data_IF_835868761306
#
_entry.id   IF_835868761306
#
_cell.length_a   1.000
_cell.length_b   1.000
_cell.length_c   1.000
_cell.angle_alpha   90.00
_cell.angle_beta   90.00
_cell.angle_gamma   90.00
#
_symmetry.space_group_name_H-M   'P 1'
#
loop_
_entity.id
_entity.type
_entity.pdbx_description
1 polymer ?
#
# COMPACT_ATOMS: atom_id res chain seq x y z
N UNK A 1 -82.68 0.91 -6.54
CA UNK A 1 -82.10 0.33 -5.21
C UNK A 1 -80.42 0.49 -5.50
N UNK A 2 -79.97 1.33 -6.57
CA UNK A 2 -78.52 1.11 -6.39
C UNK A 2 -77.41 1.52 -5.28
N UNK A 3 -76.74 0.83 -4.59
CA UNK A 3 -75.91 1.36 -3.24
C UNK A 3 -74.98 1.45 -4.10
N UNK A 4 -74.02 2.59 -3.69
CA UNK A 4 -72.90 3.28 -4.57
C UNK A 4 -71.94 3.38 -3.35
N UNK A 5 -71.15 1.96 -2.83
CA UNK A 5 -69.94 2.34 -2.13
C UNK A 5 -68.66 3.23 -2.90
N UNK A 6 -68.67 4.46 -1.81
CA UNK A 6 -67.51 5.41 -2.39
C UNK A 6 -66.11 4.45 -1.62
N UNK A 7 -64.89 4.12 -2.45
CA UNK A 7 -63.60 3.46 -1.77
C UNK A 7 -62.85 4.45 -1.92
N UNK A 8 -62.37 5.56 -0.67
CA UNK A 8 -61.18 6.35 -1.32
C UNK A 8 -60.14 5.51 -1.41
N UNK A 9 -59.20 5.71 -2.00
CA UNK A 9 -57.95 5.53 -2.19
C UNK A 9 -56.96 6.68 -1.92
N UNK A 10 -56.10 6.33 -0.91
CA UNK A 10 -55.19 6.59 -0.04
C UNK A 10 -54.32 6.96 -0.78
N UNK A 11 -53.95 7.32 -1.50
CA UNK A 11 -52.44 7.31 -1.86
C UNK A 11 -51.44 7.66 -1.39
N UNK A 12 -50.44 6.82 -0.51
CA UNK A 12 -49.41 6.66 0.46
C UNK A 12 -48.19 7.09 -0.50
N UNK A 13 -48.03 8.48 -0.66
CA UNK A 13 -47.01 8.78 -1.71
C UNK A 13 -45.67 8.50 -0.68
N UNK A 14 -44.50 7.10 -0.92
CA UNK A 14 -43.34 7.10 -0.11
C UNK A 14 -42.71 8.20 -0.82
N UNK A 15 -42.16 8.82 0.02
CA UNK A 15 -41.19 9.81 -0.17
C UNK A 15 -39.51 8.79 0.37
N UNK A 16 -39.02 8.40 -0.85
CA UNK A 16 -37.74 7.72 -0.96
C UNK A 16 -36.85 8.79 -0.25
N UNK A 17 -36.47 8.48 0.94
CA UNK A 17 -35.32 8.97 1.46
C UNK A 17 -34.11 8.84 0.19
N UNK A 18 -33.11 10.00 -0.30
CA UNK A 18 -32.02 9.75 -0.87
C UNK A 18 -31.20 8.96 -0.17
N UNK A 19 -30.74 7.52 -0.29
CA UNK A 19 -29.60 6.94 0.15
C UNK A 19 -28.36 8.18 -0.01
N UNK A 20 -28.08 8.40 1.23
CA UNK A 20 -26.68 9.43 1.27
C UNK A 20 -25.52 7.98 0.78
N UNK A 21 -24.93 8.42 -0.82
CA UNK A 21 -23.83 8.09 -1.05
C UNK A 21 -22.70 8.22 -0.27
N UNK A 22 -22.40 7.25 0.18
CA UNK A 22 -21.50 7.25 1.36
C UNK A 22 -19.93 7.29 0.55
N UNK A 23 -19.59 8.54 0.49
CA UNK A 23 -18.49 8.76 -0.66
C UNK A 23 -17.01 7.70 0.22
N UNK A 24 -17.33 6.54 -0.06
CA UNK A 24 -16.40 5.51 -0.31
C UNK A 24 -15.30 5.70 -0.93
N UNK A 25 -14.94 6.66 -1.67
CA UNK A 25 -13.70 6.82 -2.68
C UNK A 25 -12.17 6.96 -2.07
N UNK A 26 -10.93 6.65 -1.88
CA UNK A 26 -9.85 6.65 -1.83
C UNK A 26 -9.87 8.25 -0.79
N UNK A 27 -9.16 8.11 -0.14
CA UNK A 27 -8.64 9.69 0.23
C UNK A 27 -7.46 9.72 0.88
N UNK A 28 -6.54 10.97 0.63
CA UNK A 28 -5.26 11.26 0.90
C UNK A 28 -4.90 10.78 2.10
N UNK A 29 -5.63 10.60 3.66
CA UNK A 29 -5.41 10.19 4.83
C UNK A 29 -5.43 8.70 4.76
N UNK A 30 -5.87 8.10 3.86
CA UNK A 30 -6.05 6.49 3.66
C UNK A 30 -4.69 6.42 2.69
N UNK A 31 -4.31 6.66 1.89
CA UNK A 31 -2.68 6.87 1.48
C UNK A 31 -1.10 7.21 2.73
N UNK A 32 -1.50 8.28 2.95
CA UNK A 32 -0.96 8.58 4.32
C UNK A 32 -0.76 7.29 5.37
N UNK A 33 -1.63 7.26 5.72
CA UNK A 33 -1.91 5.96 6.30
C UNK A 33 -0.90 4.69 5.64
N UNK A 34 -1.21 4.03 4.44
CA UNK A 34 -0.59 3.16 4.21
C UNK A 34 0.56 3.46 3.65
N UNK A 35 1.04 4.58 3.41
CA UNK A 35 3.08 5.01 3.58
C UNK A 35 3.01 4.36 4.73
N UNK A 36 2.67 4.90 5.88
CA UNK A 36 3.16 4.89 7.19
C UNK A 36 3.09 3.65 7.82
N UNK A 37 1.95 2.99 7.19
CA UNK A 37 1.98 1.07 7.32
C UNK A 37 3.44 0.52 7.34
N UNK A 38 3.59 0.76 5.53
CA UNK A 38 4.76 0.41 5.34
C UNK A 38 5.92 0.90 5.79
N UNK A 39 6.16 2.30 5.79
CA UNK A 39 7.87 2.76 6.59
C UNK A 39 7.80 1.93 7.54
N UNK A 40 6.47 1.39 8.52
CA UNK A 40 7.05 0.90 10.13
C UNK A 40 7.07 -0.42 9.75
N UNK A 41 6.56 -1.12 8.88
CA UNK A 41 6.94 -2.28 8.02
C UNK A 41 8.27 -2.50 8.09
N UNK A 42 9.40 -1.83 7.28
CA UNK A 42 10.01 -2.23 6.94
C UNK A 42 11.31 -1.83 8.36
N UNK A 43 10.74 -0.99 9.24
CA UNK A 43 11.61 -0.86 10.46
C UNK A 43 11.50 -1.92 11.76
N UNK A 44 9.96 -2.35 11.80
CA UNK A 44 10.06 -3.78 12.17
C UNK A 44 10.54 -5.26 11.86
N UNK A 45 10.55 -5.16 10.54
CA UNK A 45 11.91 -6.28 10.00
C UNK A 45 13.23 -6.22 10.69
N UNK A 46 13.24 -5.29 10.23
CA UNK A 46 14.89 -4.75 10.61
C UNK A 46 15.05 -5.08 12.06
N UNK A 47 14.00 -4.51 12.84
CA UNK A 47 14.30 -4.92 14.12
C UNK A 47 14.22 -6.19 14.46
N UNK A 48 12.91 -7.04 13.90
CA UNK A 48 12.99 -8.64 14.47
C UNK A 48 14.45 -9.21 14.15
N UNK A 49 15.22 -9.22 13.10
CA UNK A 49 16.35 -9.58 12.70
C UNK A 49 17.64 -9.00 13.65
N UNK A 50 17.62 -8.20 14.04
CA UNK A 50 18.32 -7.55 15.53
C UNK A 50 18.22 -7.92 17.01
N UNK A 51 16.50 -8.46 17.03
CA UNK A 51 16.16 -9.11 18.17
C UNK A 51 16.66 -10.49 18.74
N UNK A 52 16.96 -11.11 17.32
CA UNK A 52 16.99 -12.54 16.76
C UNK A 52 15.78 -13.32 17.07
N UNK A 53 14.41 -12.51 16.37
CA UNK A 53 13.35 -13.13 16.01
C UNK A 53 13.26 -13.57 14.73
N UNK A 54 12.15 -14.03 14.30
CA UNK A 54 11.78 -14.87 13.08
C UNK A 54 11.32 -13.71 12.18
N UNK A 55 12.32 -12.58 11.48
CA UNK A 55 12.08 -11.48 10.73
C UNK A 55 11.68 -11.80 9.45
N UNK A 56 11.93 -13.29 9.03
CA UNK A 56 11.48 -14.05 7.47
C UNK A 56 9.78 -13.71 7.75
N UNK A 57 8.99 -14.67 8.74
CA UNK A 57 7.55 -14.59 9.03
C UNK A 57 7.30 -13.36 9.14
N UNK A 58 7.80 -11.93 9.59
CA UNK A 58 7.22 -10.90 10.10
C UNK A 58 7.24 -10.46 8.73
N UNK A 59 8.27 -10.64 7.58
CA UNK A 59 8.60 -9.84 6.57
C UNK A 59 7.53 -10.74 5.17
N UNK A 60 7.03 -12.04 5.71
CA UNK A 60 6.58 -12.67 4.61
C UNK A 60 4.53 -11.96 4.96
N UNK A 61 4.27 -11.90 6.43
CA UNK A 61 3.10 -11.40 7.19
C UNK A 61 2.77 -9.75 6.67
N UNK A 62 3.90 -9.24 6.73
CA UNK A 62 4.14 -7.36 6.06
C UNK A 62 3.74 -7.09 4.81
N UNK A 63 4.24 -8.54 3.74
CA UNK A 63 3.95 -8.15 2.82
C UNK A 63 2.66 -8.52 1.93
N UNK A 64 2.04 -9.34 2.85
CA UNK A 64 0.92 -10.32 2.32
C UNK A 64 -0.22 -9.10 2.96
N UNK A 65 -0.02 -8.39 3.97
CA UNK A 65 -0.64 -7.03 4.36
C UNK A 65 -0.83 -6.13 3.57
N UNK A 66 0.22 -5.83 3.00
CA UNK A 66 0.56 -4.35 2.22
C UNK A 66 0.33 -4.59 0.76
N UNK A 67 0.68 -5.37 0.12
CA UNK A 67 0.50 -5.53 -1.58
C UNK A 67 -0.61 -6.70 -1.79
N UNK A 68 -0.87 -6.42 -2.82
CA UNK A 68 -2.15 -7.03 -3.60
C UNK A 68 -1.59 -8.11 -4.44
N UNK A 69 -0.86 -9.04 -3.71
CA UNK A 69 -0.06 -10.87 -4.63
C UNK A 69 -1.35 -11.49 -4.46
N UNK A 70 -2.31 -11.65 -3.47
CA UNK A 70 -3.56 -12.37 -3.65
C UNK A 70 -4.75 -12.60 -5.04
N UNK A 71 -5.00 -11.48 -5.05
CA UNK A 71 -6.00 -10.66 -5.97
C UNK A 71 -5.93 -9.59 -7.06
N UNK A 72 -4.49 -9.54 -7.29
CA UNK A 72 -4.16 -8.52 -8.05
C UNK A 72 -2.81 -8.85 -8.83
N UNK A 73 -2.53 -7.81 -9.45
CA UNK A 73 -1.12 -8.17 -10.50
C UNK A 73 -0.22 -6.79 -9.75
N UNK A 74 0.59 -7.59 -9.18
CA UNK A 74 2.16 -6.54 -8.53
C UNK A 74 3.01 -5.92 -9.43
N UNK A 75 3.40 -4.31 -9.64
CA UNK A 75 4.67 -4.04 -10.97
C UNK A 75 5.55 -3.32 -9.57
N UNK A 76 6.62 -4.39 -9.12
CA UNK A 76 7.67 -4.29 -8.40
C UNK A 76 8.93 -3.58 -8.86
N UNK A 77 9.07 -2.47 -8.90
CA UNK A 77 10.97 -2.27 -9.45
C UNK A 77 11.56 -1.47 -8.27
N UNK A 78 12.25 -2.53 -7.08
CA UNK A 78 12.88 -1.97 -5.74
C UNK A 78 13.88 -1.05 -6.33
N UNK A 79 14.69 -0.15 -5.04
CA UNK A 79 15.76 0.47 -5.97
C UNK A 79 17.00 -0.12 -5.66
N UNK A 80 17.55 -1.69 -4.83
CA UNK A 80 18.99 -2.25 -5.36
C UNK A 80 18.63 -3.53 -6.18
N UNK A 81 18.69 -3.26 -7.05
CA UNK A 81 18.66 -4.24 -8.09
C UNK A 81 18.79 -3.91 -9.30
N UNK A 82 20.10 -4.48 -9.82
CA UNK A 82 20.73 -4.02 -10.99
C UNK A 82 20.80 -4.95 -11.96
N UNK A 83 20.74 -6.43 -11.89
CA UNK A 83 20.70 -7.60 -12.99
C UNK A 83 19.42 -7.78 -13.09
N UNK A 84 18.70 -8.09 -12.03
CA UNK A 84 17.29 -8.40 -12.16
C UNK A 84 16.30 -7.91 -11.70
N UNK A 85 15.71 -6.46 -12.62
CA UNK A 85 15.11 -4.85 -11.81
C UNK A 85 14.04 -4.95 -11.30
N UNK A 86 13.39 -6.60 -11.72
CA UNK A 86 11.82 -6.47 -10.81
C UNK A 86 11.24 -7.67 -10.23
N UNK A 87 10.49 -8.03 -9.28
CA UNK A 87 9.84 -8.62 -8.04
C UNK A 87 8.43 -8.67 -7.94
N UNK A 88 8.05 -9.52 -9.40
CA UNK A 88 6.61 -9.03 -9.75
C UNK A 88 5.93 -10.37 -8.86
N UNK A 89 6.42 -11.21 -8.43
CA UNK A 89 5.70 -12.44 -7.29
C UNK A 89 6.03 -11.73 -5.81
N UNK A 90 5.36 -12.23 -4.92
CA UNK A 90 5.43 -12.35 -4.13
C UNK A 90 6.60 -12.81 -3.47
N UNK A 91 6.80 -14.35 -3.58
CA UNK A 91 8.28 -14.87 -3.18
C UNK A 91 9.23 -13.94 -3.72
N UNK A 92 9.35 -13.08 -4.97
CA UNK A 92 10.45 -12.20 -5.45
C UNK A 92 10.40 -10.84 -4.88
N UNK A 93 9.67 -10.45 -4.12
CA UNK A 93 8.92 -9.30 -2.96
C UNK A 93 9.91 -10.06 -1.62
N UNK A 94 9.63 -11.08 -1.33
CA UNK A 94 10.33 -11.48 0.09
C UNK A 94 11.63 -11.62 0.02
N UNK A 95 12.15 -11.96 -1.33
CA UNK A 95 13.34 -12.57 -1.90
C UNK A 95 14.21 -10.52 -1.52
N UNK A 96 13.36 -10.04 -2.42
CA UNK A 96 14.16 -7.81 -1.95
C UNK A 96 14.26 -7.81 -0.73
N UNK A 97 13.31 -8.31 0.41
CA UNK A 97 13.47 -6.76 1.36
C UNK A 97 14.17 -8.30 2.73
N UNK A 98 14.40 -9.28 2.61
CA UNK A 98 15.28 -10.20 3.62
C UNK A 98 15.86 -11.10 2.72
N UNK A 99 16.12 -10.92 1.57
CA UNK A 99 17.13 -11.93 0.70
C UNK A 99 16.38 -13.22 0.35
N UNK A 100 16.94 -14.27 -0.59
CA UNK A 100 16.99 -15.55 -0.41
C UNK A 100 16.82 -15.96 -1.92
N UNK A 101 15.31 -16.10 -2.68
CA UNK A 101 15.55 -16.20 -4.06
C UNK A 101 16.21 -15.96 -5.08
N UNK A 102 16.38 -14.52 -4.91
CA UNK A 102 16.99 -13.90 -6.40
C UNK A 102 18.50 -13.14 -5.96
N UNK A 103 19.65 -14.01 -6.43
CA UNK A 103 21.02 -13.99 -5.87
C UNK A 103 21.29 -12.70 -5.60
N UNK A 104 20.83 -11.66 -6.38
CA UNK A 104 21.45 -10.07 -5.79
C UNK A 104 20.24 -9.76 -4.45
N UNK A 105 19.79 -10.21 -3.77
CA UNK A 105 18.64 -9.55 -3.21
C UNK A 105 19.30 -10.11 -1.47
N UNK A 106 20.23 -9.18 -1.05
CA UNK A 106 20.61 -9.06 0.36
C UNK A 106 19.65 -8.42 1.34
N UNK A 107 18.44 -8.47 1.02
CA UNK A 107 17.55 -8.36 1.95
C UNK A 107 17.35 -6.78 2.72
N UNK A 108 16.89 -5.86 1.59
CA UNK A 108 16.71 -4.48 1.78
C UNK A 108 16.37 -3.69 2.96
N UNK A 109 15.50 -4.68 3.82
CA UNK A 109 14.78 -4.18 5.36
C UNK A 109 16.03 -5.01 6.40
N UNK A 110 17.08 -5.76 6.12
CA UNK A 110 17.55 -6.59 7.08
C UNK A 110 19.33 -5.23 7.06
N UNK A 111 19.29 -4.17 6.55
CA UNK A 111 19.74 -3.17 6.57
C UNK A 111 18.87 -2.57 7.70
N UNK A 112 19.49 -2.13 8.90
CA UNK A 112 18.77 -1.51 10.27
C UNK A 112 18.79 -0.32 9.75
N UNK A 113 17.17 0.12 9.64
CA UNK A 113 16.46 1.46 9.00
C UNK A 113 16.04 1.92 10.55
N UNK A 114 15.96 3.19 11.26
CA UNK A 114 15.49 3.53 12.54
C UNK A 114 14.29 4.24 11.99
N UNK A 115 14.47 4.75 11.02
CA UNK A 115 13.07 5.23 10.54
C UNK A 115 12.96 5.58 8.92
N UNK A 116 11.75 5.27 8.69
CA UNK A 116 11.49 5.96 7.25
C UNK A 116 10.13 6.96 7.08
N UNK A 117 10.32 7.90 6.30
CA UNK A 117 9.68 9.06 6.30
C UNK A 117 9.17 9.05 4.79
N UNK A 118 7.89 9.53 4.37
CA UNK A 118 7.57 9.60 3.17
C UNK A 118 7.49 11.56 3.10
N UNK A 119 7.93 11.97 2.27
CA UNK A 119 7.38 13.16 1.29
C UNK A 119 6.78 13.48 0.27
N UNK A 120 5.49 13.50 -0.02
CA UNK A 120 4.72 13.15 -1.30
C UNK A 120 5.14 14.85 -1.85
N UNK A 121 5.46 14.30 -3.49
CA UNK A 121 5.36 15.36 -4.32
C UNK A 121 3.66 15.69 -4.91
N UNK A 122 3.45 14.65 -4.76
CA UNK A 122 2.10 14.83 -5.57
C UNK A 122 1.18 13.54 -5.30
N UNK A 123 -0.09 13.58 -5.16
CA UNK A 123 -0.91 12.26 -4.90
C UNK A 123 -2.20 12.43 -6.08
N UNK A 124 -2.27 11.32 -7.30
CA UNK A 124 -3.63 11.33 -7.91
C UNK A 124 -4.28 10.11 -7.39
N UNK A 125 -5.89 11.03 -6.32
CA UNK A 125 -6.76 10.38 -6.36
C UNK A 125 -7.86 9.71 -7.18
N UNK A 126 -8.26 9.01 -7.49
CA UNK A 126 -9.43 8.12 -7.79
C UNK A 126 -10.37 7.73 -6.57
N UNK A 127 -11.44 7.51 -7.38
CA UNK A 127 -12.48 6.29 -5.84
C UNK A 127 -11.85 5.19 -5.87
N UNK A 128 -11.19 4.07 -6.69
CA UNK A 128 -10.82 2.73 -6.09
C UNK A 128 -9.28 2.84 -6.38
N UNK A 129 -8.75 3.72 -6.44
CA UNK A 129 -7.25 3.85 -7.08
C UNK A 129 -6.90 4.68 -6.58
N UNK A 130 -5.57 5.08 -6.53
CA UNK A 130 -4.59 6.40 -6.54
C UNK A 130 -3.06 5.71 -6.62
N UNK A 131 -2.18 6.99 -7.24
CA UNK A 131 -0.93 7.11 -7.46
C UNK A 131 -0.26 7.98 -6.44
N UNK A 132 0.62 7.25 -5.94
CA UNK A 132 1.36 8.58 -5.08
C UNK A 132 2.93 8.27 -5.41
N UNK A 133 3.49 9.93 -5.70
CA UNK A 133 5.23 9.96 -5.98
C UNK A 133 5.67 11.03 -5.36
N UNK A 134 6.98 10.94 -5.14
CA UNK A 134 7.69 12.09 -4.58
C UNK A 134 9.34 11.34 -3.96
N UNK A 135 9.54 11.60 -2.70
CA UNK A 135 10.73 10.91 -2.11
C UNK A 135 10.37 10.41 -1.08
N UNK A 136 11.19 9.38 -0.80
CA UNK A 136 11.18 9.39 1.12
C UNK A 136 12.88 8.55 1.36
N UNK A 137 12.88 8.70 2.94
CA UNK A 137 14.17 8.80 3.30
C UNK A 137 14.18 7.81 4.41
N UNK A 138 14.97 7.04 3.90
CA UNK A 138 15.27 5.72 5.03
C UNK A 138 16.55 6.22 6.06
N UNK A 139 16.49 6.48 7.27
CA UNK A 139 17.37 6.43 8.36
C UNK A 139 18.06 5.19 9.01
N UNK A 140 19.40 5.55 8.58
CA UNK A 140 20.39 4.26 9.50
C UNK A 140 20.69 4.46 10.90
N UNK A 141 21.23 3.39 11.41
CA UNK A 141 21.45 3.59 12.45
C UNK A 141 22.41 4.51 13.03
N UNK A 142 23.34 5.31 12.38
CA UNK A 142 23.82 6.47 12.57
C UNK A 142 23.11 7.99 12.34
N UNK A 143 21.79 7.46 11.73
CA UNK A 143 21.08 9.20 11.86
C UNK A 143 21.44 9.15 10.64
N UNK A 144 21.98 8.96 9.57
CA UNK A 144 22.25 9.30 8.13
C UNK A 144 20.78 9.13 7.39
N UNK A 145 20.51 10.13 6.50
CA UNK A 145 18.97 9.52 5.76
C UNK A 145 20.10 9.39 4.37
N UNK A 146 19.54 8.42 3.98
CA UNK A 146 19.27 8.22 2.48
C UNK A 146 18.26 8.51 1.33
N UNK A 147 18.16 9.81 0.66
CA UNK A 147 16.99 9.72 -0.32
C UNK A 147 16.77 9.06 -1.10
N UNK A 148 15.53 8.86 -1.07
CA UNK A 148 15.36 7.81 -2.49
C UNK A 148 13.74 8.18 -3.29
N UNK A 149 13.73 7.46 -4.36
CA UNK A 149 12.33 8.11 -5.24
C UNK A 149 11.59 6.99 -5.33
N UNK A 150 10.16 7.44 -4.99
CA UNK A 150 8.83 6.56 -5.33
C UNK A 150 7.76 6.91 -6.36
N UNK A 151 7.54 5.93 -6.41
CA UNK A 151 5.92 5.81 -7.31
C UNK A 151 5.67 4.47 -6.35
N UNK A 152 4.41 5.11 -6.11
CA UNK A 152 3.41 4.02 -5.20
C UNK A 152 2.14 3.74 -5.94
N UNK A 153 1.60 2.87 -5.93
CA UNK A 153 0.00 2.94 -6.48
C UNK A 153 -0.71 1.85 -5.87
N UNK A 154 -1.80 2.31 -5.58
CA UNK A 154 -2.87 1.68 -4.11
C UNK A 154 -4.01 1.65 -4.56
N UNK A 155 -4.68 0.30 -4.82
CA UNK A 155 -5.89 0.06 -4.96
C UNK A 155 -6.60 -0.35 -3.77
N UNK A 156 -8.08 -0.39 -3.54
CA UNK A 156 -9.15 -0.44 -2.65
C UNK A 156 -9.37 -1.66 -2.94
N UNK A 157 -9.02 -2.53 -1.85
CA UNK A 157 -9.49 -4.08 -2.05
C UNK A 157 -10.79 -4.38 -1.52
N UNK A 158 -11.71 -5.47 -1.91
CA UNK A 158 -12.90 -5.85 -1.59
C UNK A 158 -13.72 -5.69 -0.08
N UNK A 159 -12.62 -6.24 1.07
CA UNK A 159 -12.61 -6.24 2.54
C UNK A 159 -12.52 -4.45 2.63
N UNK A 160 -12.16 -3.43 1.56
CA UNK A 160 -11.75 -2.06 2.13
C UNK A 160 -10.57 -2.01 2.54
N UNK A 161 -10.01 -2.46 2.59
CA UNK A 161 -8.07 -2.15 2.77
C UNK A 161 -7.55 -2.19 1.79
N UNK A 162 -6.65 -1.43 1.71
CA UNK A 162 -5.52 -0.45 0.60
C UNK A 162 -4.33 -1.38 0.13
N UNK A 163 -4.27 -1.53 -0.66
CA UNK A 163 -3.41 -2.72 -1.14
C UNK A 163 -2.49 -1.99 -2.05
N UNK A 164 -0.73 -2.04 -1.96
CA UNK A 164 -0.11 -1.84 -3.01
C UNK A 164 0.17 -2.87 -4.16
N UNK A 165 -0.23 -2.22 -5.44
CA UNK A 165 -0.36 -2.83 -6.63
C UNK A 165 0.87 -2.32 -7.65
N UNK A 166 1.53 -1.31 -7.55
CA UNK A 166 2.55 -0.78 -7.91
C UNK A 166 3.77 -0.19 -6.87
N UNK A 167 5.12 -0.56 -6.94
CA UNK A 167 6.05 -0.32 -6.50
C UNK A 167 7.54 0.42 -7.07
N UNK A 168 7.46 1.22 -7.60
CA UNK A 168 9.25 1.75 -8.42
C UNK A 168 9.55 2.55 -7.44
N UNK A 169 11.28 2.27 -7.43
CA UNK A 169 12.06 3.22 -6.42
C UNK A 169 13.63 3.18 -7.04
N UNK A 170 13.93 4.42 -6.74
CA UNK A 170 15.04 4.90 -7.73
C UNK A 170 16.28 5.43 -6.69
N UNK A 171 17.35 5.36 -6.77
CA UNK A 171 18.51 6.55 -6.17
C UNK A 171 18.14 7.59 -7.36
N UNK A 172 18.39 8.75 -6.93
CA UNK A 172 18.25 9.93 -7.80
C UNK A 172 19.85 9.75 -8.75
N UNK A 173 19.17 10.38 -9.66
CA UNK A 173 20.11 9.97 -11.09
C UNK A 173 21.53 11.02 -10.39
N UNK A 174 22.60 10.25 -11.10
CA UNK A 174 24.00 10.65 -10.74
C UNK A 174 24.52 10.81 -12.29
N UNK A 175 24.53 12.22 -12.66
CA UNK A 175 25.21 12.68 -13.79
C UNK A 175 26.70 12.07 -14.16
#
# INVERSE_FOLDING_TARGET
MNKLTLVSAILASSMMTPAIADDHGMKLEDINKAQQSWAKAIVEIGQAKIDGKDYESVAKQKVSQLYDFDDGTVLFKPTKAAEDQFRNSYDEAISYFVGGMVSEDTGFALQPWTNVRFENEDVALKTDYAVAMGNYYFTDQAGKEVKVEYTFGYTLAEDGSIKIDLHHSSLPYQP
#
